data_IF_899264313194
#
_entry.id   IF_899264313194
#
_cell.length_a   1.000
_cell.length_b   1.000
_cell.length_c   1.000
_cell.angle_alpha   90.00
_cell.angle_beta   90.00
_cell.angle_gamma   90.00
#
_symmetry.space_group_name_H-M   'P 1'
#
loop_
_entity.id
_entity.type
_entity.pdbx_description
1 polymer ?
#
# COMPACT_ATOMS: atom_id res chain seq x y z
N UNK A 1 -2.49 7.39 13.46
CA UNK A 1 -2.30 6.41 13.11
C UNK A 1 -1.61 5.04 12.96
N UNK A 2 -1.90 4.51 12.20
CA UNK A 2 -1.05 3.14 12.64
C UNK A 2 -0.42 2.51 11.48
N UNK A 3 0.87 2.31 10.83
CA UNK A 3 1.00 1.92 9.42
C UNK A 3 0.67 0.25 9.70
N UNK A 4 -0.27 -0.04 8.46
CA UNK A 4 -0.53 -1.29 8.40
C UNK A 4 0.42 -2.35 7.78
N UNK A 5 1.70 -2.06 7.82
CA UNK A 5 2.53 -2.73 7.54
C UNK A 5 3.22 -3.10 8.38
N UNK A 6 4.14 -1.89 8.38
CA UNK A 6 5.19 -2.81 10.06
C UNK A 6 4.37 -2.21 11.57
N UNK A 7 3.20 -2.10 11.48
CA UNK A 7 2.26 -1.94 12.65
C UNK A 7 2.76 -0.77 13.83
N UNK A 8 3.89 0.28 13.31
CA UNK A 8 4.01 1.16 14.21
C UNK A 8 3.09 2.92 13.87
N UNK A 9 3.64 3.25 14.93
CA UNK A 9 2.22 4.54 14.74
C UNK A 9 2.97 5.49 13.38
N UNK A 10 1.72 6.72 13.07
CA UNK A 10 2.47 7.43 12.14
C UNK A 10 2.64 9.13 12.55
N UNK A 11 3.33 9.58 12.99
CA UNK A 11 3.36 10.88 13.03
C UNK A 11 2.81 11.29 12.08
N UNK A 12 2.31 12.73 12.70
CA UNK A 12 1.38 13.62 11.61
C UNK A 12 2.20 14.24 10.76
N UNK A 13 3.48 14.84 11.01
CA UNK A 13 4.65 15.02 10.09
C UNK A 13 5.33 14.16 9.10
N UNK A 14 5.31 12.81 9.22
CA UNK A 14 5.69 11.75 8.20
C UNK A 14 5.11 11.65 7.17
N UNK A 15 5.34 11.17 5.95
CA UNK A 15 4.85 11.28 4.41
C UNK A 15 4.48 9.86 4.65
N UNK A 16 2.93 9.66 4.31
CA UNK A 16 2.07 8.78 4.43
C UNK A 16 1.63 8.19 2.52
N UNK A 17 1.14 7.13 2.44
CA UNK A 17 0.75 6.85 1.52
C UNK A 17 -0.58 5.74 1.74
N UNK A 18 -1.89 5.64 0.71
CA UNK A 18 -3.18 5.61 1.36
C UNK A 18 -3.42 4.69 0.61
N UNK A 19 -4.01 3.44 1.08
CA UNK A 19 -3.92 2.39 -0.10
C UNK A 19 -5.69 1.84 0.35
N UNK A 20 -6.28 1.86 -1.25
CA UNK A 20 -5.70 1.83 -2.76
C UNK A 20 -5.31 3.16 -3.53
N UNK A 21 -5.99 4.18 -2.60
CA UNK A 21 -5.84 5.97 -3.60
C UNK A 21 -4.33 5.89 -4.21
N UNK A 22 -3.69 5.81 -3.75
CA UNK A 22 -2.17 6.08 -3.61
C UNK A 22 -1.44 4.84 -4.73
N UNK A 23 -2.26 4.00 -5.07
CA UNK A 23 -1.89 2.88 -6.12
C UNK A 23 -1.10 3.36 -7.47
N UNK A 24 -0.37 3.00 -8.22
CA UNK A 24 -0.16 2.65 -9.12
C UNK A 24 -1.20 2.18 -10.15
N UNK A 25 -0.92 2.86 -11.74
CA UNK A 25 -1.83 2.89 -12.60
C UNK A 25 -1.68 1.41 -13.05
N UNK A 26 -0.98 1.01 -13.16
CA UNK A 26 -0.86 -0.07 -13.74
C UNK A 26 -0.73 -1.24 -12.59
N UNK A 27 -1.48 -1.30 -11.65
CA UNK A 27 -1.80 -1.98 -10.60
C UNK A 27 -3.24 -1.96 -10.44
N UNK A 28 -4.26 -2.93 -10.31
CA UNK A 28 -5.63 -3.14 -10.95
C UNK A 28 -5.95 -2.47 -9.25
N UNK A 29 -7.37 -1.54 -8.77
CA UNK A 29 -7.47 -1.13 -7.46
C UNK A 29 -8.58 -2.18 -7.66
N UNK A 30 -8.68 -2.88 -6.18
CA UNK A 30 -9.27 -3.99 -5.99
C UNK A 30 -10.72 -3.39 -5.32
N UNK A 31 -11.97 -4.22 -5.65
CA UNK A 31 -13.35 -3.65 -5.41
C UNK A 31 -13.68 -4.00 -3.84
N UNK A 32 -12.52 -3.16 -2.74
CA UNK A 32 -12.84 -3.23 -1.59
C UNK A 32 -13.20 -2.06 -1.39
N UNK A 33 -13.62 -2.12 0.13
CA UNK A 33 -14.12 -0.60 0.69
C UNK A 33 -12.78 -0.31 1.80
N UNK A 34 -11.92 -1.24 1.78
CA UNK A 34 -10.94 -1.11 3.06
C UNK A 34 -9.98 -0.19 2.52
N UNK A 35 -9.84 0.82 3.65
CA UNK A 35 -8.62 1.65 3.35
C UNK A 35 -7.82 1.78 4.42
N UNK A 36 -6.27 1.66 4.06
CA UNK A 36 -4.94 1.09 4.63
C UNK A 36 -4.17 2.45 4.67
N UNK A 37 -3.40 2.87 5.94
CA UNK A 37 -2.70 4.01 5.44
C UNK A 37 -0.95 2.98 6.02
N UNK A 38 -0.04 3.70 5.31
CA UNK A 38 1.68 3.58 4.88
C UNK A 38 2.22 4.41 5.42
N UNK A 39 3.62 4.18 5.90
CA UNK A 39 5.03 4.76 6.08
C UNK A 39 5.51 5.21 3.99
N UNK A 40 5.95 6.19 4.17
CA UNK A 40 6.02 6.33 2.98
C UNK A 40 6.92 4.82 2.68
N UNK A 41 8.29 4.94 3.55
CA UNK A 41 9.18 3.95 3.43
C UNK A 41 8.17 2.74 2.84
N UNK A 42 8.08 2.15 3.99
CA UNK A 42 6.80 0.86 3.58
C UNK A 42 6.30 0.77 2.53
N UNK A 43 5.97 1.93 2.01
CA UNK A 43 5.09 2.14 0.45
C UNK A 43 5.32 1.09 -0.70
N UNK A 44 6.81 1.30 -0.73
CA UNK A 44 7.57 0.38 -1.78
C UNK A 44 7.87 -0.79 -1.88
N UNK A 45 7.50 -1.03 -0.60
CA UNK A 45 7.56 -3.07 0.25
C UNK A 45 5.90 -3.50 -0.49
N UNK A 46 4.74 -2.70 -0.45
CA UNK A 46 3.57 -2.70 -0.76
C UNK A 46 3.52 -2.72 -1.82
N UNK A 47 3.98 -1.88 -2.40
CA UNK A 47 3.80 -2.16 -4.26
C UNK A 47 4.50 -3.52 -4.36
N UNK A 48 5.82 -3.48 -4.67
CA UNK A 48 6.94 -5.03 -4.66
C UNK A 48 5.58 -6.27 -4.24
N UNK A 49 4.90 -6.11 -3.23
CA UNK A 49 3.73 -7.16 -3.17
C UNK A 49 2.64 -7.27 -4.33
N UNK A 50 2.17 -6.27 -4.52
CA UNK A 50 1.05 -6.20 -5.21
C UNK A 50 1.61 -6.94 -6.52
N UNK A 51 2.85 -6.29 -6.51
CA UNK A 51 3.16 -6.28 -8.44
C UNK A 51 3.19 -7.96 -8.50
N UNK A 52 3.82 -8.35 -7.29
CA UNK A 52 4.54 -10.02 -6.93
C UNK A 52 3.17 -10.78 -7.57
N UNK A 53 2.09 -10.24 -6.68
CA UNK A 53 0.60 -10.51 -6.68
C UNK A 53 -0.01 -10.92 -8.13
N UNK A 54 0.40 -9.74 -9.07
CA UNK A 54 -0.43 -9.61 -10.45
C UNK A 54 0.71 -10.67 -10.77
N UNK A 55 2.06 -10.74 -10.83
CA UNK A 55 2.49 -11.91 -11.79
C UNK A 55 2.17 -13.10 -11.41
N UNK A 56 2.13 -13.68 -10.15
CA UNK A 56 1.18 -14.94 -9.76
C UNK A 56 -0.19 -14.66 -10.32
N UNK A 57 -0.85 -14.09 -10.49
CA UNK A 57 -2.33 -14.09 -11.29
C UNK A 57 -1.70 -14.65 -12.49
N UNK A 58 -1.23 -13.52 -13.22
CA UNK A 58 -0.92 -14.01 -14.73
C UNK A 58 -0.33 -14.88 -15.29
N UNK A 59 0.32 -15.81 -14.19
CA UNK A 59 1.45 -16.52 -14.92
C UNK A 59 0.58 -18.58 -15.16
#
# INVERSE_FOLDING_TARGET
>A
MKCEWCCEAINGDEDTKHWPDDLPSHIPVPDKSDHMTYHKWCWDEVIADEELQLAKETA
#
